data_IF_090273499766
#
_entry.id   IF_090273499766
#
_cell.length_a   1.000
_cell.length_b   1.000
_cell.length_c   1.000
_cell.angle_alpha   90.00
_cell.angle_beta   90.00
_cell.angle_gamma   90.00
#
_symmetry.space_group_name_H-M   'P 1'
#
loop_
_entity.id
_entity.type
_entity.pdbx_description
1 polymer ?
#
# COMPACT_ATOMS: atom_id res chain seq x y z
N UNK A 1 2.28 -8.63 -27.55
CA UNK A 1 1.80 -7.15 -26.11
C UNK A 1 1.13 -7.58 -25.17
N UNK A 2 1.82 -7.57 -23.65
CA UNK A 2 1.34 -8.05 -22.77
C UNK A 2 0.18 -7.30 -22.46
N UNK A 3 -0.93 -7.67 -22.44
CA UNK A 3 -1.95 -6.27 -21.34
C UNK A 3 -1.87 -6.10 -19.94
N UNK A 4 -1.59 -4.74 -19.89
CA UNK A 4 -1.25 -4.37 -18.15
C UNK A 4 -2.27 -5.11 -17.64
N UNK A 5 -2.20 -5.20 -16.39
CA UNK A 5 -2.95 -5.79 -15.59
C UNK A 5 -3.43 -4.48 -14.93
N UNK A 6 -5.10 -4.24 -15.05
CA UNK A 6 -5.81 -2.81 -14.25
C UNK A 6 -4.90 -3.27 -12.99
N UNK A 7 -5.11 -1.59 -12.45
CA UNK A 7 -5.00 -1.47 -10.62
C UNK A 7 -5.70 -2.58 -10.05
N UNK A 8 -7.16 -2.30 -10.47
CA UNK A 8 -7.82 -3.29 -9.16
C UNK A 8 -7.45 -4.98 -9.02
N UNK A 9 -6.90 -5.50 -10.70
CA UNK A 9 -6.52 -6.60 -10.78
C UNK A 9 -5.15 -7.09 -10.37
N UNK A 10 -3.80 -5.95 -9.97
CA UNK A 10 -3.12 -6.28 -9.93
C UNK A 10 -3.32 -5.86 -8.06
N UNK A 11 -3.91 -5.32 -7.34
CA UNK A 11 -4.34 -5.20 -6.35
C UNK A 11 -4.95 -6.47 -5.47
N UNK A 12 -6.63 -7.30 -6.27
CA UNK A 12 -6.45 -8.46 -5.89
C UNK A 12 -5.47 -9.42 -5.76
N UNK A 13 -4.88 -9.76 -7.02
CA UNK A 13 -3.66 -10.62 -6.97
C UNK A 13 -2.93 -10.71 -5.65
N UNK A 14 -2.12 -9.13 -5.43
CA UNK A 14 -1.44 -8.81 -4.00
C UNK A 14 -2.45 -9.15 -3.26
N UNK A 15 -3.35 -8.85 -2.38
CA UNK A 15 -4.26 -9.12 -1.44
C UNK A 15 -4.26 -10.69 -1.44
N UNK A 16 -4.31 -11.27 -2.41
CA UNK A 16 -5.03 -13.02 -2.53
C UNK A 16 -3.91 -13.44 -2.18
N UNK A 17 -2.34 -13.23 -2.28
CA UNK A 17 -1.32 -13.77 -2.20
C UNK A 17 -1.26 -13.62 -0.95
N UNK A 18 -1.31 -12.14 -0.19
CA UNK A 18 -0.98 -12.01 0.92
C UNK A 18 -1.67 -12.73 2.37
N UNK A 19 -3.00 -13.03 1.61
CA UNK A 19 -3.45 -13.81 2.34
C UNK A 19 -3.47 -15.29 2.38
N UNK A 20 -2.80 -15.63 1.32
CA UNK A 20 -2.39 -17.46 1.10
C UNK A 20 -0.94 -17.38 1.77
N UNK A 21 0.38 -16.22 2.20
CA UNK A 21 1.39 -17.18 2.44
C UNK A 21 2.14 -15.69 3.52
N UNK A 22 1.45 -15.03 4.03
CA UNK A 22 1.49 -13.81 5.00
C UNK A 22 0.85 -13.57 6.04
N UNK A 23 -1.01 -13.77 6.01
CA UNK A 23 -1.94 -13.58 6.46
C UNK A 23 -1.89 -14.13 7.83
N UNK A 24 -2.06 -13.81 9.20
CA UNK A 24 -2.61 -14.60 10.81
C UNK A 24 -3.63 -14.20 10.87
N UNK A 25 -4.33 -14.49 12.00
CA UNK A 25 -5.42 -14.55 12.40
C UNK A 25 -6.21 -13.41 12.80
N UNK A 26 -4.87 -12.16 13.21
CA UNK A 26 -5.10 -10.85 13.77
C UNK A 26 -5.67 -10.13 12.41
N UNK A 27 -5.43 -10.28 11.34
CA UNK A 27 -5.33 -10.00 10.06
C UNK A 27 -6.75 -8.61 9.75
N UNK A 28 -7.26 -7.60 9.36
CA UNK A 28 -8.54 -7.20 8.99
C UNK A 28 -8.45 -6.57 7.82
N UNK A 29 -9.26 -7.49 6.77
CA UNK A 29 -8.93 -7.07 5.61
C UNK A 29 -10.44 -6.92 4.79
N UNK A 30 -11.49 -7.38 5.87
CA UNK A 30 -12.86 -7.59 5.19
C UNK A 30 -13.06 -6.59 4.69
N UNK A 31 -12.74 -5.28 5.32
CA UNK A 31 -13.58 -3.85 4.15
C UNK A 31 -12.58 -3.90 2.94
N UNK A 32 -11.23 -3.94 3.19
CA UNK A 32 -10.41 -3.99 1.74
C UNK A 32 -11.07 -4.56 0.52
N UNK A 33 -11.61 -6.39 1.53
CA UNK A 33 -11.95 -7.29 0.33
C UNK A 33 -13.37 -6.73 -0.11
N UNK A 34 -14.39 -6.56 0.59
CA UNK A 34 -15.43 -6.18 -0.13
C UNK A 34 -15.28 -4.85 -0.58
N UNK A 35 -14.24 -3.75 -1.02
CA UNK A 35 -14.81 -2.75 -2.23
C UNK A 35 -13.85 -3.36 -3.12
N UNK A 36 -12.82 -4.28 -2.56
CA UNK A 36 -12.19 -5.12 -4.08
C UNK A 36 -13.23 -5.85 -4.68
N UNK A 37 -14.76 -6.85 -4.03
CA UNK A 37 -15.31 -7.72 -4.40
C UNK A 37 -16.46 -6.61 -5.48
N UNK A 38 -16.61 -5.27 -5.13
CA UNK A 38 -17.79 -4.39 -5.30
C UNK A 38 -16.52 -3.38 -6.32
N UNK A 39 -15.47 -3.76 -6.55
CA UNK A 39 -14.99 -2.89 -7.76
C UNK A 39 -14.75 -1.47 -7.20
N UNK A 40 -14.18 -1.11 -6.18
CA UNK A 40 -14.30 0.68 -5.74
C UNK A 40 -12.54 0.43 -6.95
N UNK A 41 -13.12 2.52 -7.13
CA UNK A 41 -11.96 3.14 -7.56
C UNK A 41 -10.97 3.32 -6.31
N UNK A 42 -10.39 2.06 -6.06
CA UNK A 42 -9.18 2.60 -5.15
C UNK A 42 -7.60 3.33 -5.50
N UNK A 43 -7.68 3.27 -6.50
CA UNK A 43 -6.81 4.44 -6.68
C UNK A 43 -7.16 5.79 -6.99
N UNK A 44 -8.08 6.26 -5.57
CA UNK A 44 -8.44 7.53 -5.99
C UNK A 44 -8.47 7.91 -4.34
N UNK A 45 -7.59 8.77 -3.77
CA UNK A 45 -7.68 9.31 -2.72
C UNK A 45 -9.79 9.82 -2.19
N UNK A 46 -10.31 10.58 -2.80
CA UNK A 46 -11.82 10.55 -2.45
C UNK A 46 -12.45 9.44 -2.49
N UNK A 47 -12.05 7.98 -2.57
CA UNK A 47 -13.03 7.25 -2.61
C UNK A 47 -13.02 6.85 -1.31
N UNK A 48 -14.41 6.60 -0.70
CA UNK A 48 -14.69 6.23 0.91
C UNK A 48 -15.32 5.24 0.58
N UNK A 49 -15.30 4.22 1.54
CA UNK A 49 -14.32 4.64 3.10
C UNK A 49 -13.29 4.71 3.02
N UNK A 50 -12.50 4.00 2.00
CA UNK A 50 -11.09 4.09 2.06
C UNK A 50 -10.08 3.96 0.92
N UNK A 51 -9.07 4.61 0.26
CA UNK A 51 -8.43 3.99 -0.90
C UNK A 51 -6.85 3.78 -0.23
N UNK A 52 -6.09 3.07 -1.53
CA UNK A 52 -5.14 2.18 -1.59
C UNK A 52 -3.73 3.11 -1.29
N UNK A 53 -3.29 3.59 -0.03
CA UNK A 53 -1.80 4.24 0.13
C UNK A 53 -0.78 2.95 -0.17
N UNK A 54 0.59 3.60 -0.16
CA UNK A 54 1.64 2.76 -0.39
C UNK A 54 2.88 3.64 0.50
N UNK A 55 3.97 2.54 0.97
CA UNK A 55 4.83 2.51 2.10
C UNK A 55 6.30 1.98 2.31
N UNK A 56 7.11 2.52 2.40
CA UNK A 56 8.07 2.01 2.20
C UNK A 56 8.45 2.09 4.13
N UNK A 57 9.05 0.32 4.31
CA UNK A 57 10.45 0.65 5.36
C UNK A 57 11.78 0.43 4.58
N UNK A 58 12.49 1.67 5.37
CA UNK A 58 13.82 1.59 4.40
C UNK A 58 14.59 1.71 5.43
N UNK A 59 15.65 0.44 5.72
CA UNK A 59 16.16 0.16 6.70
C UNK A 59 17.91 0.18 6.47
N UNK A 60 18.46 0.07 7.79
CA UNK A 60 20.00 0.53 7.63
C UNK A 60 20.50 -1.15 7.03
N UNK A 61 21.84 -0.82 6.34
CA UNK A 61 22.55 -2.17 5.25
C UNK A 61 22.32 -3.32 6.73
N UNK A 62 22.76 -3.20 7.57
CA UNK A 62 22.96 -4.02 8.96
C UNK A 62 21.48 -4.06 9.48
N UNK A 63 20.07 -3.80 8.99
CA UNK A 63 18.76 -4.19 9.46
C UNK A 63 19.15 -3.55 11.05
N UNK A 64 19.46 -2.91 11.47
CA UNK A 64 19.34 -2.73 13.17
C UNK A 64 18.44 -1.17 13.11
N UNK A 65 18.43 -0.17 11.72
CA UNK A 65 17.57 0.98 12.48
C UNK A 65 16.95 0.93 10.83
N UNK A 66 15.42 1.82 11.17
CA UNK A 66 14.36 2.60 10.28
C UNK A 66 14.35 3.66 10.32
N UNK A 67 14.53 4.04 8.80
CA UNK A 67 13.80 5.51 8.75
C UNK A 67 12.28 5.80 9.07
N UNK A 68 12.47 6.49 9.44
CA UNK A 68 11.17 7.29 10.16
C UNK A 68 10.77 9.22 9.44
N UNK A 69 9.36 9.16 9.62
CA UNK A 69 9.01 10.88 9.37
C UNK A 69 8.74 11.09 10.97
N UNK A 70 8.59 12.09 11.54
CA UNK A 70 8.34 12.95 12.82
C UNK A 70 6.86 13.84 12.06
N UNK A 71 5.84 13.40 12.19
CA UNK A 71 5.21 13.76 11.16
C UNK A 71 4.21 14.71 12.33
N UNK A 72 4.40 16.33 12.06
CA UNK A 72 4.02 17.64 12.59
C UNK A 72 2.20 17.34 13.07
N UNK A 73 1.87 16.87 11.91
CA UNK A 73 0.23 17.08 12.38
C UNK A 73 0.12 16.08 13.08
N UNK A 74 -0.14 14.68 12.64
CA UNK A 74 -0.39 13.18 13.50
C UNK A 74 0.50 13.42 15.42
N UNK A 75 1.28 13.68 14.87
CA UNK A 75 2.31 14.03 16.45
C UNK A 75 3.23 12.44 17.00
N UNK A 76 3.18 11.60 15.57
CA UNK A 76 3.87 10.26 15.34
C UNK A 76 4.95 9.96 14.92
N UNK A 77 5.67 9.35 14.83
CA UNK A 77 6.93 8.64 14.03
C UNK A 77 6.32 7.25 12.93
N UNK A 78 6.25 8.06 11.67
CA UNK A 78 5.72 7.02 10.80
C UNK A 78 6.31 6.83 9.55
N UNK A 79 6.50 5.88 8.92
CA UNK A 79 6.92 5.07 7.82
C UNK A 79 6.81 6.11 6.34
N UNK A 80 7.71 6.75 5.72
CA UNK A 80 7.27 7.12 4.55
C UNK A 80 6.24 6.48 4.05
N UNK A 81 5.70 6.99 3.57
CA UNK A 81 4.22 7.14 2.55
C UNK A 81 3.25 8.17 2.18
N UNK A 82 2.67 7.53 1.26
CA UNK A 82 1.69 8.47 0.59
C UNK A 82 0.36 7.86 0.09
N UNK A 83 -0.16 8.43 -1.16
CA UNK A 83 -1.93 8.08 -1.67
C UNK A 83 -0.89 7.49 -2.82
N UNK A 84 -1.43 6.34 -3.86
CA UNK A 84 -1.09 5.35 -4.54
C UNK A 84 -1.10 6.59 -5.46
N UNK A 85 -0.53 6.66 -6.66
CA UNK A 85 -0.04 7.24 -7.77
C UNK A 85 0.05 6.26 -9.13
N UNK A 86 -0.23 6.38 -9.79
CA UNK A 86 0.12 5.26 -11.27
C UNK A 86 1.58 5.34 -11.13
N UNK A 87 1.79 4.22 -11.07
CA UNK A 87 3.12 3.21 -11.02
C UNK A 87 3.15 1.40 -11.81
N UNK A 88 3.82 1.48 -12.31
CA UNK A 88 4.86 0.10 -12.78
C UNK A 88 4.29 -0.81 -11.89
N UNK A 89 4.58 -0.47 -10.59
CA UNK A 89 4.26 -1.51 -9.74
C UNK A 89 4.29 -0.57 -7.75
N UNK A 90 3.36 -1.49 -7.38
CA UNK A 90 3.30 -0.77 -5.84
C UNK A 90 4.07 -0.40 -5.08
N UNK A 91 5.02 -1.22 -5.05
CA UNK A 91 6.56 -0.83 -4.41
C UNK A 91 7.08 0.55 -5.33
N UNK A 92 7.06 0.79 -6.55
CA UNK A 92 7.36 1.90 -7.02
C UNK A 92 7.22 3.01 -7.11
N UNK A 93 5.35 2.65 -6.52
CA UNK A 93 4.98 3.84 -5.69
C UNK A 93 5.62 4.20 -4.26
N UNK A 94 5.56 2.90 -3.81
CA UNK A 94 6.23 3.40 -2.22
C UNK A 94 7.60 3.95 -2.32
N UNK A 95 8.21 3.53 -3.54
CA UNK A 95 9.79 3.89 -3.88
C UNK A 95 9.67 5.22 -3.67
N UNK A 96 8.69 6.46 -4.38
CA UNK A 96 8.17 7.72 -4.86
C UNK A 96 8.42 7.96 -3.50
N UNK A 97 7.18 7.87 -2.79
CA UNK A 97 6.81 8.44 -1.70
C UNK A 97 8.27 8.13 -0.33
N UNK A 98 9.10 7.41 -0.57
CA UNK A 98 10.04 7.54 0.09
C UNK A 98 11.58 8.33 -0.10
N UNK A 99 11.15 8.98 -1.52
CA UNK A 99 12.47 9.68 -1.96
C UNK A 99 11.67 11.48 -1.88
N UNK A 100 10.59 11.82 -1.87
CA UNK A 100 9.91 12.76 -1.44
C UNK A 100 9.81 13.19 -0.06
#
# INVERSE_FOLDING_TARGET
MRVAMSFLARLDSTVSRYLAEVAGPRERLALLRWQIAEHHILDRRETMPGHVTTSAFVLSPDHAQVLLIDHVVIGRWLQPGGHYEPAASFHASALREAVE
#
